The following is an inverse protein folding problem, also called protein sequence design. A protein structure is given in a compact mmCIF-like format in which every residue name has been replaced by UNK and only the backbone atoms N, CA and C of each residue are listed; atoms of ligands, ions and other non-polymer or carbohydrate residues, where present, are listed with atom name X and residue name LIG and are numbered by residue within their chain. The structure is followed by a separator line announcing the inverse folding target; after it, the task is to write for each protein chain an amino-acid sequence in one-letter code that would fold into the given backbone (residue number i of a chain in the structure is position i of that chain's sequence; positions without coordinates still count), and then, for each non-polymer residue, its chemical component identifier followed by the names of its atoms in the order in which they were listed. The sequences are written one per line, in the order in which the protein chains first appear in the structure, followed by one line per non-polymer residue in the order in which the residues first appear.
data_IF_975937253300
#
_entry.id   IF_975937253300
#
_cell.length_a   1.000
_cell.length_b   1.000
_cell.length_c   1.000
_cell.angle_alpha   90.00
_cell.angle_beta   90.00
_cell.angle_gamma   90.00
#
_symmetry.space_group_name_H-M   'P 1'
#
loop_
_entity.id
_entity.type
_entity.pdbx_description
1 polymer ?
#
# COMPACT_ATOMS: atom_id res chain seq x y z
N UNK A 1 -18.20 -18.93 -18.23
CA UNK A 1 -18.56 -16.90 -18.67
C UNK A 1 -18.72 -16.57 -16.64
N UNK A 2 -19.68 -16.92 -16.44
CA UNK A 2 -20.41 -16.75 -15.31
C UNK A 2 -19.33 -16.50 -13.77
N UNK A 3 -19.16 -18.05 -13.78
CA UNK A 3 -17.78 -18.16 -12.92
C UNK A 3 -16.63 -17.00 -12.95
N UNK A 4 -16.21 -16.79 -14.22
CA UNK A 4 -15.02 -16.13 -14.74
C UNK A 4 -15.18 -14.91 -13.82
N UNK A 5 -16.53 -14.03 -14.33
CA UNK A 5 -16.75 -13.02 -13.65
C UNK A 5 -16.80 -12.78 -11.91
N UNK A 6 -17.26 -13.76 -11.30
CA UNK A 6 -16.68 -13.69 -10.07
C UNK A 6 -15.66 -13.92 -9.54
N UNK A 7 -14.71 -14.71 -10.19
CA UNK A 7 -13.37 -14.49 -9.88
C UNK A 7 -12.78 -13.42 -10.59
N UNK A 8 -13.00 -12.17 -10.66
CA UNK A 8 -13.11 -10.84 -11.28
C UNK A 8 -13.94 -10.19 -10.29
N UNK A 9 -14.61 -10.45 -9.19
CA UNK A 9 -14.87 -9.99 -7.93
C UNK A 9 -16.48 -9.28 -8.38
N UNK A 10 -16.99 -9.55 -9.07
CA UNK A 10 -18.19 -9.60 -9.30
C UNK A 10 -19.58 -10.34 -8.56
N UNK A 11 -20.29 -9.53 -7.74
CA UNK A 11 -21.09 -10.43 -7.02
C UNK A 11 -22.70 -11.14 -8.14
N UNK A 12 -24.02 -11.32 -8.02
CA UNK A 12 -24.75 -12.03 -8.53
C UNK A 12 -25.46 -10.76 -9.23
N UNK A 13 -26.28 -10.57 -10.10
CA UNK A 13 -27.33 -9.66 -10.81
C UNK A 13 -28.54 -10.15 -10.09
N UNK A 14 -29.55 -9.09 -9.75
CA UNK A 14 -30.26 -9.21 -9.30
C UNK A 14 -31.67 -9.60 -11.15
N UNK A 15 -31.21 -9.48 -11.85
CA UNK A 15 -31.80 -9.76 -13.36
C UNK A 15 -31.73 -10.84 -13.83
N UNK A 16 -32.90 -11.55 -14.54
CA UNK A 16 -32.77 -12.47 -14.89
C UNK A 16 -31.91 -13.08 -16.08
N UNK A 17 -31.83 -12.11 -16.99
CA UNK A 17 -31.39 -12.29 -18.11
C UNK A 17 -30.43 -11.83 -18.25
N UNK A 18 -29.45 -11.51 -17.13
CA UNK A 18 -28.19 -11.17 -16.93
C UNK A 18 -27.45 -12.46 -16.76
N UNK A 19 -25.99 -12.51 -16.91
CA UNK A 19 -25.03 -14.34 -16.85
C UNK A 19 -24.82 -14.23 -15.62
N UNK A 20 -24.50 -13.16 -14.63
CA UNK A 20 -24.55 -13.14 -13.28
C UNK A 20 -25.62 -13.45 -12.26
N UNK A 21 -26.84 -13.50 -13.07
CA UNK A 21 -27.89 -13.99 -12.08
C UNK A 21 -27.61 -15.41 -11.56
N UNK A 22 -28.06 -15.40 -10.40
CA UNK A 22 -28.00 -16.84 -9.51
C UNK A 22 -28.41 -18.05 -9.71
N UNK A 23 -29.26 -18.37 -11.22
CA UNK A 23 -29.35 -19.01 -11.48
C UNK A 23 -29.22 -19.25 -13.28
N UNK A 24 -28.23 -20.27 -13.64
CA UNK A 24 -27.97 -19.53 -14.94
C UNK A 24 -28.60 -20.71 -15.94
N UNK A 25 -28.66 -19.83 -16.97
CA UNK A 25 -29.85 -20.11 -18.13
C UNK A 25 -29.27 -20.17 -19.47
N UNK A 26 -29.30 -20.73 -20.51
CA UNK A 26 -28.54 -20.58 -22.01
C UNK A 26 -28.76 -19.29 -22.95
N UNK A 27 -30.05 -18.66 -22.06
CA UNK A 27 -30.48 -17.31 -22.63
C UNK A 27 -29.64 -15.68 -22.14
N UNK A 28 -29.19 -15.96 -21.15
CA UNK A 28 -28.26 -15.00 -20.62
C UNK A 28 -27.51 -14.46 -20.91
N UNK A 29 -27.28 -12.83 -21.07
CA UNK A 29 -26.03 -11.97 -21.45
C UNK A 29 -25.75 -11.01 -20.83
N UNK A 30 -24.28 -10.83 -21.04
CA UNK A 30 -23.89 -9.66 -20.32
C UNK A 30 -25.35 -8.40 -20.26
N UNK A 31 -25.33 -8.46 -19.23
CA UNK A 31 -26.18 -7.10 -19.02
C UNK A 31 -25.42 -5.64 -18.69
N UNK A 32 -26.15 -4.31 -19.43
CA UNK A 32 -25.35 -3.25 -18.96
C UNK A 32 -24.64 -3.21 -17.14
N UNK A 33 -25.38 -3.25 -16.37
CA UNK A 33 -24.36 -3.35 -15.41
C UNK A 33 -23.31 -3.68 -14.91
N UNK A 34 -22.88 -5.17 -15.70
CA UNK A 34 -21.92 -5.91 -15.67
C UNK A 34 -21.24 -4.93 -16.49
N UNK A 35 -21.35 -4.36 -17.50
CA UNK A 35 -20.29 -3.28 -18.76
C UNK A 35 -20.03 -2.05 -17.82
N UNK A 36 -20.91 -1.73 -16.62
CA UNK A 36 -20.17 -1.00 -16.09
C UNK A 36 -20.06 -0.33 -15.13
N UNK A 37 -19.84 -1.92 -14.21
CA UNK A 37 -18.71 -2.34 -13.43
C UNK A 37 -17.39 -2.39 -13.83
N UNK A 38 -17.41 -3.25 -14.94
CA UNK A 38 -16.12 -3.60 -15.98
C UNK A 38 -15.64 -1.94 -16.54
N UNK A 39 -16.35 -0.69 -17.07
CA UNK A 39 -15.99 -0.17 -17.27
C UNK A 39 -15.33 0.90 -15.89
N UNK A 40 -16.00 0.85 -14.57
CA UNK A 40 -15.61 1.66 -13.36
C UNK A 40 -13.97 0.98 -12.99
N UNK A 41 -13.82 -0.43 -13.34
CA UNK A 41 -12.67 -0.74 -12.97
C UNK A 41 -11.21 -0.50 -14.02
N UNK A 42 -11.85 -0.02 -14.81
CA UNK A 42 -10.88 0.34 -15.87
C UNK A 42 -10.50 2.12 -15.34
N UNK A 43 -11.31 2.68 -14.99
CA UNK A 43 -11.37 4.43 -14.84
C UNK A 43 -9.99 4.19 -13.35
N UNK A 44 -10.30 2.97 -12.93
CA UNK A 44 -9.07 3.43 -11.64
C UNK A 44 -7.89 3.74 -12.09
N UNK A 45 -6.78 5.00 -12.13
CA UNK A 45 -5.68 4.76 -12.11
C UNK A 45 -4.76 4.34 -11.49
N UNK A 46 -3.65 3.49 -12.84
CA UNK A 46 -2.29 2.85 -12.64
C UNK A 46 -1.68 3.78 -11.81
N UNK A 47 -1.48 3.52 -10.73
CA UNK A 47 -0.54 4.11 -9.85
C UNK A 47 0.11 3.02 -9.43
N UNK A 48 1.85 2.86 -8.65
CA UNK A 48 2.22 2.78 -7.66
C UNK A 48 1.83 2.96 -6.16
N UNK A 49 1.57 1.74 -5.23
CA UNK A 49 1.26 2.39 -3.60
C UNK A 49 2.37 1.48 -2.99
N UNK A 50 3.66 2.78 -2.29
CA UNK A 50 4.39 2.08 -1.31
C UNK A 50 3.46 2.26 -0.32
N UNK A 51 3.50 1.30 0.28
CA UNK A 51 3.36 0.91 2.00
C UNK A 51 3.94 0.55 3.01
N UNK A 52 4.22 0.67 4.28
CA UNK A 52 4.83 -0.09 5.20
C UNK A 52 3.97 -1.72 5.57
N UNK A 53 4.76 -2.30 5.25
CA UNK A 53 4.54 -3.98 5.75
C UNK A 53 4.71 -3.79 6.85
N UNK A 54 5.97 -4.17 7.71
CA UNK A 54 6.19 -3.83 8.44
C UNK A 54 7.04 -2.97 9.26
N UNK A 55 6.90 -2.59 10.50
CA UNK A 55 7.92 -1.41 11.04
C UNK A 55 8.06 -1.80 12.36
N UNK A 56 9.11 -1.97 12.64
CA UNK A 56 9.77 -2.11 14.30
C UNK A 56 11.09 -1.60 14.56
N UNK A 57 10.50 -1.07 16.05
CA UNK A 57 12.15 -0.08 16.17
C UNK A 57 12.28 -0.15 17.90
N UNK A 58 13.45 -0.56 18.37
CA UNK A 58 13.64 -0.30 19.22
C UNK A 58 14.93 0.39 19.95
N UNK A 59 14.52 1.26 21.18
CA UNK A 59 15.92 2.35 21.94
C UNK A 59 16.82 1.51 23.18
N UNK A 60 17.78 1.38 22.56
CA UNK A 60 19.08 1.50 23.91
C UNK A 60 19.87 2.73 24.29
N UNK A 61 19.05 3.39 25.21
CA UNK A 61 19.61 4.63 25.58
C UNK A 61 19.52 5.54 24.42
N UNK A 62 20.66 6.33 23.57
CA UNK A 62 20.52 7.54 22.69
C UNK A 62 20.34 6.81 21.16
N UNK A 63 20.28 5.23 21.67
CA UNK A 63 20.53 4.28 20.07
C UNK A 63 19.24 3.71 19.52
N UNK A 64 18.84 4.35 18.33
CA UNK A 64 17.35 3.87 17.83
C UNK A 64 18.06 2.37 16.91
N UNK A 65 17.43 1.26 16.84
CA UNK A 65 17.82 0.04 15.84
C UNK A 65 16.31 0.06 15.24
N UNK A 66 15.86 -0.31 14.03
CA UNK A 66 14.84 -0.49 13.56
C UNK A 66 14.82 -1.41 12.37
N UNK A 67 13.84 -1.82 12.30
CA UNK A 67 13.40 -2.68 11.13
C UNK A 67 12.43 -2.68 10.01
N UNK A 68 12.56 -1.81 9.04
CA UNK A 68 11.50 -1.47 8.25
C UNK A 68 11.21 -2.13 7.03
N UNK A 69 10.03 -2.65 6.70
CA UNK A 69 9.65 -3.52 5.53
C UNK A 69 8.40 -2.32 4.50
N UNK A 70 8.94 -2.15 3.23
CA UNK A 70 8.20 -2.03 2.30
C UNK A 70 7.96 -2.78 1.37
N UNK A 71 6.96 -2.46 0.93
CA UNK A 71 6.18 -3.04 -0.31
C UNK A 71 5.09 -2.39 -1.34
N UNK A 72 5.43 -2.28 -2.54
CA UNK A 72 4.69 -1.73 -3.79
C UNK A 72 3.18 -2.48 -3.49
N UNK A 73 2.39 -2.26 -3.02
CA UNK A 73 0.56 -2.57 -3.51
C UNK A 73 -0.01 -1.97 -4.45
N UNK A 74 0.39 -1.18 -5.36
CA UNK A 74 -0.05 -0.69 -5.91
C UNK A 74 -0.21 -1.97 -7.72
N UNK A 75 -0.41 -0.77 -8.96
CA UNK A 75 -0.68 -1.35 -9.86
C UNK A 75 0.47 -1.44 -11.30
N UNK A 76 1.50 -0.52 -10.77
CA UNK A 76 2.37 -0.35 -11.68
C UNK A 76 3.45 0.26 -10.76
N UNK A 77 5.04 -0.33 -11.24
CA UNK A 77 6.40 -0.40 -11.13
C UNK A 77 6.30 1.33 -10.10
N UNK A 78 6.87 1.80 -8.92
CA UNK A 78 7.01 2.75 -8.31
C UNK A 78 8.17 3.44 -8.73
N UNK A 79 8.27 4.79 -8.96
CA UNK A 79 9.46 5.52 -8.92
C UNK A 79 10.01 5.33 -7.54
N UNK A 80 11.80 5.63 -7.66
CA UNK A 80 12.37 5.78 -6.37
C UNK A 80 12.27 6.77 -5.15
N UNK A 81 12.25 6.64 -3.87
CA UNK A 81 11.86 7.69 -3.23
C UNK A 81 12.52 7.44 -1.81
N UNK A 82 11.84 8.12 -0.97
CA UNK A 82 12.72 7.93 0.89
C UNK A 82 12.01 7.29 1.77
N UNK A 83 12.70 6.84 2.79
CA UNK A 83 12.00 6.49 4.25
C UNK A 83 12.51 7.90 4.78
N UNK A 84 11.81 8.43 5.57
CA UNK A 84 12.25 9.43 6.59
C UNK A 84 11.92 8.66 7.91
N UNK A 85 12.99 9.10 8.69
CA UNK A 85 12.72 8.95 10.30
C UNK A 85 12.62 10.29 11.21
N UNK A 86 11.80 10.41 11.82
CA UNK A 86 11.30 12.04 12.12
C UNK A 86 10.87 11.67 13.51
N UNK A 87 11.84 12.31 14.28
CA UNK A 87 11.55 12.97 16.17
C UNK A 87 11.21 13.98 16.10
N UNK A 88 10.17 14.40 16.76
CA UNK A 88 9.62 16.03 17.13
C UNK A 88 10.22 16.61 15.98
N UNK A 89 9.21 16.39 14.96
CA UNK A 89 9.21 16.98 13.72
C UNK A 89 10.36 17.39 12.61
N UNK A 90 11.76 16.65 13.12
CA UNK A 90 12.18 17.00 12.66
C UNK A 90 13.11 15.49 12.23
N UNK A 91 13.20 15.79 10.67
CA UNK A 91 14.04 14.45 10.13
C UNK A 91 15.53 13.94 10.47
N UNK A 92 15.99 12.68 11.10
CA UNK A 92 16.76 12.30 11.54
C UNK A 92 17.64 11.61 10.85
N UNK A 93 17.32 10.81 9.95
CA UNK A 93 17.49 10.16 8.86
C UNK A 93 16.80 9.60 7.53
N UNK A 94 17.19 10.23 6.05
CA UNK A 94 16.42 9.40 4.87
C UNK A 94 17.19 8.30 4.95
N UNK A 95 16.03 7.69 3.96
CA UNK A 95 16.77 6.37 3.57
C UNK A 95 16.39 5.87 2.32
N UNK A 96 16.98 5.78 1.51
CA UNK A 96 16.72 6.00 -0.30
C UNK A 96 15.72 4.23 -0.28
N UNK A 97 15.04 4.36 -1.16
CA UNK A 97 14.43 3.22 -1.82
C UNK A 97 14.58 3.39 -3.45
N UNK A 98 15.14 2.44 -4.16
CA UNK A 98 14.80 2.23 -5.56
C UNK A 98 13.21 1.64 -5.42
N UNK A 99 13.42 1.73 -7.13
CA UNK A 99 11.91 1.28 -7.83
C UNK A 99 11.82 -0.54 -6.93
N UNK A 100 10.67 -0.20 -6.80
CA UNK A 100 9.82 -1.49 -6.57
C UNK A 100 8.81 -1.74 -7.76
N UNK A 101 8.15 -3.57 -8.20
CA UNK A 101 7.81 -3.72 -9.14
C UNK A 101 6.84 -4.33 -7.97
N UNK A 102 5.40 -4.32 -8.94
CA UNK A 102 4.51 -4.56 -8.30
C UNK A 102 4.56 -5.77 -7.48
N UNK A 103 3.53 -5.89 -6.22
CA UNK A 103 3.87 -7.00 -5.10
C UNK A 103 5.51 -7.30 -4.45
N UNK A 104 6.54 -6.63 -4.77
CA UNK A 104 7.89 -6.65 -4.58
C UNK A 104 8.61 -5.62 -3.21
N UNK A 105 8.89 -6.33 -2.61
CA UNK A 105 9.52 -5.22 -1.16
C UNK A 105 10.75 -5.36 -0.71
N UNK A 106 11.17 -4.67 0.43
CA UNK A 106 12.26 -4.73 0.67
C UNK A 106 12.28 -4.03 2.08
N UNK A 107 13.34 -4.81 2.71
CA UNK A 107 13.22 -4.45 4.31
C UNK A 107 14.55 -3.85 4.40
N UNK A 108 15.14 -3.05 5.57
CA UNK A 108 15.66 -2.21 5.36
C UNK A 108 16.04 -2.06 7.31
N UNK A 109 17.61 -2.50 7.68
CA UNK A 109 17.52 -2.62 9.03
C UNK A 109 18.73 -1.46 8.89
N UNK A 110 18.36 -0.92 10.39
CA UNK A 110 19.12 0.40 10.89
C UNK A 110 19.64 -0.35 12.68
N UNK A 111 20.84 -0.13 12.66
CA UNK A 111 21.26 -0.25 13.86
C UNK A 111 21.93 0.96 13.83
N UNK A 112 22.12 1.23 15.36
CA UNK A 112 22.57 2.25 16.47
C UNK A 112 22.66 3.65 15.73
N UNK A 113 21.44 4.23 15.42
CA UNK A 113 21.38 5.31 14.58
C UNK A 113 21.38 6.31 16.11
N UNK A 114 22.46 7.16 16.11
CA UNK A 114 22.16 7.75 17.29
C UNK A 114 20.90 9.23 16.80
N UNK A 115 20.26 9.20 18.57
CA UNK A 115 19.24 10.19 18.27
C UNK A 115 19.64 11.12 19.64
N UNK A 116 19.93 12.75 19.12
CA UNK A 116 20.68 13.58 19.71
C UNK A 116 19.41 13.82 21.15
N UNK A 117 17.91 13.39 21.32
CA UNK A 117 16.52 13.92 21.62
C UNK A 117 16.58 13.16 22.63
N UNK A 118 16.66 13.66 24.58
CA UNK A 118 16.78 12.68 25.39
C UNK A 118 14.98 12.32 26.10
N UNK A 119 14.86 12.85 24.92
CA UNK A 119 12.54 13.04 25.55
C UNK A 119 12.15 12.59 24.68
N UNK A 120 11.61 11.49 23.68
CA UNK A 120 10.94 11.29 22.78
C UNK A 120 9.59 10.60 23.11
N UNK A 121 8.54 10.55 22.81
CA UNK A 121 7.42 10.07 22.90
C UNK A 121 7.48 8.82 21.95
N UNK A 122 7.18 9.12 20.73
CA UNK A 122 7.16 8.82 19.26
C UNK A 122 8.16 8.73 17.99
N UNK A 123 8.36 8.10 17.30
CA UNK A 123 9.19 8.12 16.33
C UNK A 123 7.96 7.96 14.83
N UNK A 124 8.16 8.63 13.83
CA UNK A 124 7.68 8.76 12.88
C UNK A 124 8.03 8.37 11.62
N UNK A 125 7.93 7.44 10.99
CA UNK A 125 8.48 6.86 9.38
C UNK A 125 7.33 7.13 8.47
N UNK A 126 7.76 8.18 7.86
CA UNK A 126 7.44 8.67 6.53
C UNK A 126 7.94 7.70 5.08
N UNK A 127 6.51 7.83 4.17
CA UNK A 127 7.90 7.30 2.85
C UNK A 127 6.96 8.43 1.71
N UNK A 128 8.12 8.79 1.09
CA UNK A 128 7.95 10.12 0.40
C UNK A 128 8.34 9.53 -0.75
N UNK A 129 7.16 9.25 -2.01
CA UNK A 129 7.51 9.53 -3.59
C UNK A 129 7.26 10.91 -4.47
N UNK A 130 8.08 10.68 -5.76
CA UNK A 130 7.67 12.36 -6.61
C UNK A 130 6.45 12.05 -7.54
N UNK A 131 5.84 10.33 -7.55
CA UNK A 131 5.42 10.01 -8.51
C UNK A 131 3.63 10.22 -7.74
N UNK A 132 2.51 10.05 -8.04
CA UNK A 132 1.05 9.77 -7.66
C UNK A 132 1.19 8.59 -7.01
N UNK A 133 0.17 8.13 -5.87
CA UNK A 133 -0.01 6.57 -5.41
C UNK A 133 -1.59 6.94 -5.37
N UNK A 134 -1.45 5.31 -5.58
CA UNK A 134 -3.31 5.39 -5.10
C UNK A 134 -3.29 5.17 -4.07
N UNK A 135 -2.46 5.28 -2.54
CA UNK A 135 -3.23 5.82 -1.41
C UNK A 135 -1.88 6.15 -0.76
N UNK A 136 -2.04 7.43 0.04
CA UNK A 136 -1.02 7.91 0.40
C UNK A 136 -1.25 7.86 2.43
N UNK A 137 -2.21 7.10 2.65
CA UNK A 137 -2.50 7.48 4.10
C UNK A 137 -2.07 5.86 4.77
N UNK A 138 -1.35 4.92 3.92
CA UNK A 138 -0.69 3.71 4.50
C UNK A 138 1.09 3.99 4.04
N UNK A 139 0.94 5.41 3.79
CA UNK A 139 2.53 5.99 3.93
C UNK A 139 3.72 6.35 5.77
N UNK A 140 2.58 6.43 6.15
CA UNK A 140 2.74 7.12 7.34
C UNK A 140 2.62 5.74 8.46
N UNK A 141 3.92 5.74 9.48
CA UNK A 141 3.55 4.94 10.83
C UNK A 141 4.44 5.10 11.96
N UNK A 142 3.58 5.80 13.27
CA UNK A 142 3.71 6.21 14.81
C UNK A 142 3.87 5.24 15.61
N UNK A 143 5.41 5.02 15.54
CA UNK A 143 5.82 3.89 16.99
C UNK A 143 5.66 5.10 18.18
N UNK A 144 5.27 4.47 19.23
CA UNK A 144 5.11 4.90 20.61
C UNK A 144 6.58 4.61 21.18
N UNK A 145 7.21 5.26 22.16
CA UNK A 145 8.50 4.34 22.48
C UNK A 145 8.29 4.28 23.90
N UNK A 146 8.48 3.26 24.68
CA UNK A 146 7.79 3.41 26.12
C UNK A 146 9.53 3.47 26.79
#
# INVERSE_FOLDING_TARGET
IHELLHTLGFDHSSKPNNILYNISECSQIIGQDVLDLINKLYITPSYSDLSFEDVSAFMHGKYLDANISVRNNGLIQSTSGVIKIIVDEETIKEIDIEELDVGYGRTVKLKNLWISKSSMNEINFLIEIKSNELNKDNNLVVLKIK
#
